data_IF_262064503018
#
_entry.id   IF_262064503018
#
_cell.length_a   1.000
_cell.length_b   1.000
_cell.length_c   1.000
_cell.angle_alpha   90.00
_cell.angle_beta   90.00
_cell.angle_gamma   90.00
#
_symmetry.space_group_name_H-M   'P 1'
#
loop_
_entity.id
_entity.type
_entity.pdbx_description
1 polymer ?
#
# COMPACT_ATOMS: atom_id res chain seq x y z
N UNK A 1 -9.73 -18.66 20.00
CA UNK A 1 -9.90 -16.90 20.70
C UNK A 1 -10.61 -16.47 19.02
N UNK A 2 -11.10 -15.49 19.40
CA UNK A 2 -11.19 -14.74 17.89
C UNK A 2 -10.28 -13.64 18.32
N UNK A 3 -9.22 -14.17 17.11
CA UNK A 3 -7.83 -13.26 17.69
C UNK A 3 -8.43 -11.95 16.59
N UNK A 4 -8.60 -10.92 17.40
CA UNK A 4 -9.21 -9.33 16.23
C UNK A 4 -7.88 -9.14 15.45
N UNK A 5 -8.53 -9.30 14.05
CA UNK A 5 -7.78 -8.51 12.76
C UNK A 5 -7.06 -7.31 13.23
N UNK A 6 -5.99 -7.08 13.13
CA UNK A 6 -5.23 -5.43 13.66
C UNK A 6 -5.80 -4.99 12.60
N UNK A 7 -6.58 -4.05 13.78
CA UNK A 7 -7.55 -2.59 12.71
C UNK A 7 -6.40 -1.77 12.25
N UNK A 8 -6.19 -1.27 11.17
CA UNK A 8 -5.75 -0.03 10.88
C UNK A 8 -6.27 1.02 10.92
N UNK A 9 -6.37 2.26 11.15
CA UNK A 9 -7.29 3.51 11.31
C UNK A 9 -6.58 4.46 10.59
N UNK A 10 -7.28 4.96 8.82
CA UNK A 10 -6.75 5.96 8.05
C UNK A 10 -7.87 7.21 8.21
N UNK A 11 -7.20 8.55 8.51
CA UNK A 11 -8.02 9.82 8.95
C UNK A 11 -7.71 10.50 7.79
N UNK A 12 -8.83 10.40 7.16
CA UNK A 12 -8.79 11.37 6.01
C UNK A 12 -8.51 12.53 5.75
N UNK A 13 -8.28 13.17 6.80
CA UNK A 13 -7.70 14.66 7.28
C UNK A 13 -6.13 14.73 6.86
N UNK A 14 -5.87 13.69 6.47
CA UNK A 14 -4.28 12.88 6.31
C UNK A 14 -4.03 13.61 4.59
N UNK A 15 -5.52 13.52 4.07
CA UNK A 15 -5.34 13.53 2.64
C UNK A 15 -5.18 15.03 1.61
N UNK A 16 -4.97 15.67 2.83
CA UNK A 16 -4.50 17.32 2.67
C UNK A 16 -3.43 17.55 2.75
N UNK A 17 -2.86 16.96 4.06
CA UNK A 17 -1.79 16.80 4.15
C UNK A 17 -0.52 17.09 3.20
N UNK A 18 0.73 17.70 3.37
CA UNK A 18 1.70 16.94 2.13
C UNK A 18 2.53 15.74 2.56
N UNK A 19 3.40 15.20 1.91
CA UNK A 19 3.78 13.89 1.44
C UNK A 19 4.75 13.51 2.81
N UNK A 20 5.52 14.50 3.67
CA UNK A 20 6.29 14.19 5.05
C UNK A 20 5.15 14.03 6.12
N UNK A 21 4.28 15.10 6.31
CA UNK A 21 2.95 14.51 7.47
C UNK A 21 2.50 13.03 6.62
N UNK A 22 2.41 12.79 5.58
CA UNK A 22 1.27 11.84 5.41
C UNK A 22 2.83 10.83 5.95
N UNK A 23 3.73 10.46 5.41
CA UNK A 23 4.66 9.79 5.62
C UNK A 23 4.84 9.43 6.86
N UNK A 24 5.29 10.27 7.96
CA UNK A 24 5.17 10.48 9.06
C UNK A 24 4.00 9.91 10.13
N UNK A 25 2.65 10.24 9.25
CA UNK A 25 1.84 9.52 10.57
C UNK A 25 1.63 7.80 9.52
N UNK A 26 1.73 7.54 8.64
CA UNK A 26 1.75 6.31 8.33
C UNK A 26 2.90 5.09 8.54
N UNK A 27 4.22 5.53 8.53
CA UNK A 27 5.36 5.34 9.39
C UNK A 27 4.82 4.75 10.98
N UNK A 28 4.48 5.95 12.12
CA UNK A 28 3.83 5.52 13.05
C UNK A 28 2.52 4.51 13.00
N UNK A 29 2.00 4.48 12.02
CA UNK A 29 0.50 3.20 12.04
C UNK A 29 1.32 1.72 11.78
N UNK A 30 2.78 2.00 11.13
CA UNK A 30 3.24 0.74 10.62
C UNK A 30 3.90 0.40 12.21
N UNK A 31 4.43 1.33 12.87
CA UNK A 31 5.30 1.37 14.21
C UNK A 31 4.37 0.19 15.31
N UNK A 32 3.39 0.41 15.03
CA UNK A 32 2.21 0.19 15.74
C UNK A 32 2.23 -0.82 15.83
N UNK A 33 2.43 -1.71 14.99
CA UNK A 33 1.99 -3.08 14.25
C UNK A 33 3.23 -4.16 13.95
N UNK A 34 4.58 -3.36 14.97
CA UNK A 34 5.92 -4.35 15.00
C UNK A 34 7.18 -3.86 13.61
N UNK A 35 6.76 -2.78 12.51
CA UNK A 35 7.33 -2.99 11.43
C UNK A 35 8.69 -2.04 12.19
N UNK A 36 9.81 -2.38 11.70
CA UNK A 36 10.70 -1.63 12.21
C UNK A 36 11.43 -0.75 11.53
N UNK A 37 12.45 0.13 11.72
CA UNK A 37 12.87 1.53 10.91
C UNK A 37 13.79 0.91 9.98
N UNK A 38 14.26 -0.07 9.93
CA UNK A 38 14.93 -0.92 8.91
C UNK A 38 14.21 -1.43 7.38
N UNK A 39 13.14 -1.86 7.92
CA UNK A 39 11.73 -2.65 7.01
C UNK A 39 11.29 -1.13 6.09
N UNK A 40 11.05 0.11 7.51
CA UNK A 40 10.58 1.47 6.49
C UNK A 40 11.68 2.13 5.70
N UNK A 41 12.74 1.79 6.43
CA UNK A 41 13.93 2.52 5.41
C UNK A 41 13.58 1.64 3.75
N UNK A 42 14.02 0.15 3.91
CA UNK A 42 13.78 -0.58 2.64
C UNK A 42 12.32 -0.47 1.76
N UNK A 43 11.51 0.31 2.23
CA UNK A 43 10.39 1.12 1.94
C UNK A 43 10.78 2.29 0.55
N UNK A 44 11.54 2.62 0.87
CA UNK A 44 12.23 4.13 0.01
C UNK A 44 13.17 3.85 -1.61
N UNK A 45 13.96 2.62 -1.13
CA UNK A 45 14.23 1.45 -2.13
C UNK A 45 13.78 1.20 -3.04
N UNK A 46 12.14 0.45 -2.70
CA UNK A 46 11.37 -0.07 -3.80
C UNK A 46 11.04 1.22 -4.38
N UNK A 47 10.57 2.16 -3.36
CA UNK A 47 10.11 3.64 -4.43
C UNK A 47 10.72 4.66 -5.39
N UNK A 48 12.32 3.98 -5.25
CA UNK A 48 13.72 4.52 -5.81
C UNK A 48 13.54 3.41 -7.26
N UNK A 49 13.30 2.19 -7.11
CA UNK A 49 13.09 1.24 -8.37
C UNK A 49 11.55 1.91 -9.03
N UNK A 50 10.46 1.87 -8.09
CA UNK A 50 9.68 2.10 -9.37
C UNK A 50 9.42 3.28 -10.21
N UNK A 51 10.67 4.20 -9.49
CA UNK A 51 10.56 5.55 -10.23
C UNK A 51 11.80 5.75 -11.30
N UNK A 52 12.77 5.01 -11.23
CA UNK A 52 13.91 4.28 -12.09
C UNK A 52 13.52 3.75 -13.45
N UNK A 53 11.97 2.76 -12.93
CA UNK A 53 11.29 2.28 -13.96
C UNK A 53 9.99 2.62 -14.53
N UNK A 54 9.85 3.46 -14.36
CA UNK A 54 8.54 4.23 -14.48
C UNK A 54 7.26 3.46 -14.35
N UNK A 55 7.04 2.76 -12.93
CA UNK A 55 6.34 1.79 -12.71
C UNK A 55 5.54 1.93 -11.55
N UNK A 56 5.20 3.53 -11.41
CA UNK A 56 3.99 3.87 -10.29
C UNK A 56 2.50 3.42 -10.63
N UNK A 57 2.69 3.54 -11.72
CA UNK A 57 0.73 3.11 -12.62
C UNK A 57 0.61 2.06 -12.26
N UNK A 58 1.77 0.90 -12.36
CA UNK A 58 1.18 -0.28 -12.45
C UNK A 58 0.61 -1.00 -11.39
N UNK A 59 -0.18 -2.16 -11.75
CA UNK A 59 -1.14 -2.66 -10.36
C UNK A 59 -0.16 -3.71 -9.57
N UNK A 60 0.96 -3.35 -9.12
CA UNK A 60 2.18 -4.24 -8.60
C UNK A 60 1.61 -4.91 -7.13
N UNK A 61 0.48 -4.25 -6.53
CA UNK A 61 -0.09 -5.26 -5.45
C UNK A 61 -1.21 -5.82 -5.42
N UNK A 62 -1.79 -5.99 -7.28
CA UNK A 62 -3.16 -6.12 -7.54
C UNK A 62 -4.21 -4.94 -8.06
N UNK A 63 -4.87 -5.80 -8.87
CA UNK A 63 -6.09 -4.85 -9.58
C UNK A 63 -7.46 -4.69 -8.61
N UNK A 64 -8.01 -3.27 -8.83
CA UNK A 64 -9.18 -3.40 -8.69
C UNK A 64 -10.18 -3.91 -9.71
N UNK A 65 -11.39 -4.93 -10.06
CA UNK A 65 -11.84 -4.58 -10.96
C UNK A 65 -12.64 -3.58 -11.38
N UNK A 66 -13.44 -3.93 -12.24
CA UNK A 66 -14.10 -2.43 -13.13
C UNK A 66 -15.24 -1.98 -12.30
N UNK A 67 -15.69 -2.39 -11.34
CA UNK A 67 -16.49 -2.11 -10.24
C UNK A 67 -16.02 -0.97 -9.01
N UNK A 68 -14.67 -1.00 -9.23
CA UNK A 68 -13.78 -0.65 -7.96
C UNK A 68 -13.86 -1.72 -6.88
N UNK A 69 -14.36 -2.87 -7.25
CA UNK A 69 -14.60 -4.05 -5.88
C UNK A 69 -12.92 -5.78 -6.11
N UNK A 70 -12.64 -5.51 -5.21
CA UNK A 70 -12.39 -6.87 -5.32
C UNK A 70 -10.67 -6.71 -5.56
N UNK A 71 -9.45 -7.70 -5.45
CA UNK A 71 -8.58 -8.06 -5.56
C UNK A 71 -8.18 -9.28 -6.65
N UNK A 72 -8.05 -8.73 -7.89
CA UNK A 72 -7.64 -9.16 -9.25
C UNK A 72 -5.98 -9.35 -9.08
N UNK A 73 -5.20 -11.01 -9.07
CA UNK A 73 -4.49 -10.68 -9.35
C UNK A 73 -3.39 -10.72 -10.79
N UNK A 74 -3.76 -9.70 -11.45
CA UNK A 74 -2.69 -9.51 -12.91
C UNK A 74 -1.29 -9.27 -12.40
N UNK A 75 -0.25 -10.38 -12.06
CA UNK A 75 0.92 -9.91 -12.30
C UNK A 75 1.42 -9.52 -13.61
N UNK A 76 1.27 -9.74 -14.93
CA UNK A 76 1.73 -9.53 -15.85
C UNK A 76 1.66 -8.20 -16.77
N UNK A 77 0.47 -7.35 -15.87
CA UNK A 77 0.26 -5.96 -16.29
C UNK A 77 1.21 -5.03 -15.44
N UNK A 78 1.54 -5.55 -14.36
CA UNK A 78 3.24 -4.82 -13.68
C UNK A 78 4.01 -4.76 -14.30
N UNK A 79 4.72 -5.41 -15.55
CA UNK A 79 5.50 -5.64 -16.14
C UNK A 79 6.14 -4.01 -16.77
N UNK A 80 6.83 -3.51 -17.05
CA UNK A 80 7.66 -2.47 -17.69
C UNK A 80 8.61 -3.19 -19.05
N UNK A 81 8.24 -3.11 -20.24
CA UNK A 81 9.06 -3.78 -21.15
C UNK A 81 10.34 -2.87 -21.58
N UNK A 82 10.27 -1.56 -21.38
CA UNK A 82 11.40 -0.87 -22.25
C UNK A 82 12.03 0.29 -21.05
N UNK A 83 12.97 -0.32 -19.79
CA UNK A 83 13.33 -1.85 -19.72
C UNK A 83 12.99 -2.91 -19.00
N UNK A 84 12.92 -3.73 -19.52
CA UNK A 84 11.97 -4.50 -18.70
C UNK A 84 12.72 -4.69 -16.97
N UNK A 85 11.34 -5.08 -16.85
CA UNK A 85 11.23 -4.95 -15.28
C UNK A 85 9.57 -5.33 -14.72
N UNK A 86 9.92 -6.50 -13.89
CA UNK A 86 8.60 -6.75 -13.26
C UNK A 86 7.96 -6.36 -12.24
N UNK A 87 7.65 -5.20 -11.64
CA UNK A 87 7.84 -4.56 -10.38
C UNK A 87 6.29 -5.17 -9.30
N UNK A 88 5.49 -6.23 -10.06
CA UNK A 88 4.60 -7.03 -8.91
C UNK A 88 6.01 -8.23 -8.45
N UNK A 89 7.07 -8.97 -9.05
CA UNK A 89 7.42 -9.84 -8.86
C UNK A 89 8.60 -9.37 -7.79
N UNK A 90 9.08 -7.93 -8.24
CA UNK A 90 9.84 -7.25 -7.33
C UNK A 90 9.24 -6.70 -6.21
N UNK A 91 8.00 -6.40 -6.00
CA UNK A 91 7.22 -6.47 -4.82
C UNK A 91 7.00 -7.43 -4.20
N UNK A 92 6.91 -8.81 -4.57
CA UNK A 92 6.70 -10.06 -3.46
C UNK A 92 7.67 -10.32 -3.33
N UNK A 93 9.04 -10.19 -3.88
CA UNK A 93 10.54 -10.78 -3.19
C UNK A 93 11.11 -9.61 -2.23
N UNK A 94 10.34 -8.61 -2.02
CA UNK A 94 10.69 -7.70 -0.73
C UNK A 94 10.08 -8.49 0.69
N UNK A 95 10.84 -8.16 1.74
CA UNK A 95 10.28 -8.88 3.06
C UNK A 95 8.89 -8.35 3.60
N UNK A 96 7.84 -9.34 4.38
CA UNK A 96 6.93 -8.98 4.25
C UNK A 96 6.31 -8.07 5.15
N UNK A 97 7.45 -7.17 6.12
CA UNK A 97 7.64 -6.16 7.20
C UNK A 97 7.54 -5.18 5.71
N UNK A 98 8.55 -5.36 5.09
CA UNK A 98 8.43 -3.96 3.95
C UNK A 98 7.11 -3.97 3.11
N UNK A 99 6.74 -4.64 2.71
CA UNK A 99 5.61 -5.04 1.88
C UNK A 99 4.45 -4.57 2.52
N UNK A 100 4.31 -5.10 3.96
CA UNK A 100 3.34 -4.41 4.88
C UNK A 100 3.51 -2.74 5.09
N UNK A 101 4.26 -2.77 5.15
CA UNK A 101 4.90 -1.09 5.34
C UNK A 101 4.85 -0.28 4.21
N UNK A 102 5.17 -0.74 2.52
CA UNK A 102 4.70 0.69 1.72
C UNK A 102 2.92 -0.11 1.51
N UNK A 103 2.34 -0.85 1.37
CA UNK A 103 1.21 -0.69 1.73
C UNK A 103 0.76 0.30 2.06
N UNK A 104 0.84 0.34 3.86
CA UNK A 104 0.24 1.40 4.99
C UNK A 104 0.90 2.35 4.31
N UNK A 105 1.99 2.61 3.35
CA UNK A 105 1.97 3.95 3.11
C UNK A 105 1.26 4.86 2.01
N UNK A 106 0.81 3.50 1.26
CA UNK A 106 -0.18 4.02 0.19
C UNK A 106 -1.22 4.08 0.51
N UNK A 107 -2.33 3.87 1.72
CA UNK A 107 -3.37 4.18 2.32
C UNK A 107 -3.11 5.73 2.77
N UNK A 108 -2.09 6.32 2.68
CA UNK A 108 -2.03 7.55 2.77
C UNK A 108 -1.83 8.55 1.72
N UNK A 109 -2.12 7.73 0.19
CA UNK A 109 -1.64 8.80 -0.54
C UNK A 109 -2.68 9.09 -1.08
N UNK A 110 -2.33 10.00 -2.46
CA UNK A 110 -3.50 10.80 -2.64
C UNK A 110 -4.37 10.36 -4.06
N UNK A 111 -3.89 9.15 -4.53
CA UNK A 111 -5.17 8.57 -5.53
C UNK A 111 -5.69 7.44 -5.07
N UNK A 112 -7.08 7.43 -5.50
CA UNK A 112 -7.89 6.40 -4.59
C UNK A 112 -7.78 5.29 -5.18
N UNK A 113 -7.46 4.55 -6.26
CA UNK A 113 -7.53 3.59 -6.81
C UNK A 113 -5.43 2.63 -5.80
N UNK A 114 -4.95 4.07 -5.92
CA UNK A 114 -3.68 3.25 -4.94
C UNK A 114 -3.65 2.40 -3.29
N UNK A 115 -4.78 3.62 -2.73
CA UNK A 115 -5.31 3.22 -1.19
C UNK A 115 -6.52 1.96 -1.30
N UNK A 116 -7.00 1.51 -2.82
CA UNK A 116 -7.68 0.73 -2.39
C UNK A 116 -7.09 -0.63 -2.92
N UNK A 117 -6.08 -0.87 -3.57
CA UNK A 117 -5.31 -1.25 -3.76
C UNK A 117 -4.29 -2.13 -2.79
N UNK A 118 -3.79 -1.34 -2.14
CA UNK A 118 -3.54 -1.44 -0.59
C UNK A 118 -3.99 -2.43 0.28
N UNK A 119 -5.59 -1.40 0.55
CA UNK A 119 -6.71 -2.01 1.58
C UNK A 119 -6.63 -3.68 1.48
N UNK A 120 -6.89 -3.80 -0.17
CA UNK A 120 -7.18 -5.40 -0.70
C UNK A 120 -6.16 -5.81 -0.37
N UNK A 121 -4.82 -5.45 -0.66
CA UNK A 121 -3.45 -6.45 0.15
C UNK A 121 -3.50 -6.54 1.46
N UNK A 122 -3.65 -5.90 2.06
CA UNK A 122 -3.77 -5.89 3.56
C UNK A 122 -4.76 -6.80 3.87
N UNK A 123 -5.85 -6.71 3.73
CA UNK A 123 -6.33 -7.61 3.74
C UNK A 123 -6.46 -9.12 3.45
N UNK A 124 -6.12 -9.45 1.89
CA UNK A 124 -5.82 -10.96 1.50
C UNK A 124 -4.78 -11.10 1.62
N UNK A 125 -3.69 -10.76 1.91
CA UNK A 125 -2.38 -11.01 2.30
C UNK A 125 -1.99 -11.06 3.70
N UNK A 126 -2.60 -10.05 4.05
CA UNK A 126 -2.14 -9.97 6.18
C UNK A 126 -3.24 -9.90 7.27
N UNK A 127 -4.47 -10.21 6.59
CA UNK A 127 -5.81 -10.59 7.42
C UNK A 127 -5.84 -9.24 8.11
N UNK A 128 -5.47 -7.95 7.68
CA UNK A 128 -5.47 -6.41 8.41
C UNK A 128 -7.22 -6.05 7.98
N UNK A 129 -7.60 -5.05 8.58
CA UNK A 129 -9.15 -4.44 8.76
C UNK A 129 -8.22 -2.62 8.66
N UNK A 130 -9.04 -2.32 7.19
CA UNK A 130 -8.56 -0.94 7.16
C UNK A 130 -9.77 -0.51 7.81
N UNK A 131 -10.06 0.95 8.24
CA UNK A 131 -10.76 2.08 8.71
C UNK A 131 -10.70 3.15 8.70
N UNK A 132 -12.00 3.78 7.61
CA UNK A 132 -11.80 5.39 7.35
C UNK A 132 -12.14 6.00 7.96
N UNK A 133 -11.86 6.53 8.83
CA UNK A 133 -12.24 7.69 9.63
C UNK A 133 -12.02 8.97 8.92
N UNK A 134 -13.22 9.84 9.54
CA UNK A 134 -13.30 11.59 9.31
C UNK A 134 -14.66 12.18 8.27
N UNK A 135 -14.67 13.71 7.73
CA UNK A 135 -15.75 13.70 6.83
C UNK A 135 -15.61 12.86 5.54
N UNK A 136 -16.11 12.10 4.65
CA UNK A 136 -16.06 11.61 3.64
C UNK A 136 -15.85 10.33 3.62
N UNK A 137 -15.30 9.82 4.69
CA UNK A 137 -15.20 8.18 5.22
C UNK A 137 -16.05 6.89 4.72
N UNK A 138 -17.24 7.92 4.75
CA UNK A 138 -18.45 6.87 4.28
C UNK A 138 -18.74 6.74 2.68
N UNK A 139 -17.42 7.17 1.81
CA UNK A 139 -17.57 6.82 0.46
C UNK A 139 -16.43 5.85 0.03
N UNK A 140 -15.41 5.10 1.82
CA UNK A 140 -15.10 4.26 1.58
C UNK A 140 -15.16 2.89 2.06
#
# INVERSE_FOLDING_TARGET
>A
MADKNPIITVNLNMFSQDAEAKTTEANKVAKSLGISDEALAKVEDFKRALTEHNAWDLPFMGYVNEDGYGYAYVPDAAITMNPYWDAHKEFMNLPEDVQTAFAIRMLFTHRPVDRYGADMFLHYHRGFQVNFIGSGANKY
#
